data_IF_601680154173
#
_entry.id   IF_601680154173
#
_cell.length_a   1.000
_cell.length_b   1.000
_cell.length_c   1.000
_cell.angle_alpha   90.00
_cell.angle_beta   90.00
_cell.angle_gamma   90.00
#
_symmetry.space_group_name_H-M   'P 1'
#
loop_
_entity.id
_entity.type
_entity.pdbx_description
1 polymer ?
#
# COMPACT_ATOMS: atom_id res chain seq x y z
N UNK A 1 -29.43 10.50 14.02
CA UNK A 1 -28.09 11.00 14.90
C UNK A 1 -28.38 12.72 14.07
N UNK A 2 -27.86 13.49 14.79
CA UNK A 2 -27.42 15.04 14.08
C UNK A 2 -26.64 15.20 14.01
N UNK A 3 -25.99 15.41 12.67
CA UNK A 3 -25.04 16.04 12.37
C UNK A 3 -25.11 17.32 12.30
N UNK A 4 -24.13 18.16 12.41
CA UNK A 4 -23.73 19.64 12.60
C UNK A 4 -23.04 20.17 11.56
N UNK A 5 -23.22 20.89 11.17
CA UNK A 5 -22.57 22.08 9.81
C UNK A 5 -22.63 22.72 10.60
N UNK A 6 -21.94 23.73 10.24
CA UNK A 6 -21.53 25.34 10.34
C UNK A 6 -20.50 25.91 9.48
N UNK A 7 -20.50 26.79 8.46
CA UNK A 7 -19.17 27.29 7.80
C UNK A 7 -18.69 28.45 8.67
N UNK A 8 -17.53 28.45 8.36
CA UNK A 8 -16.75 30.06 9.49
C UNK A 8 -16.08 30.60 8.48
N UNK A 9 -16.88 31.70 8.18
CA UNK A 9 -16.41 32.44 6.81
C UNK A 9 -15.14 33.52 7.78
N UNK A 10 -14.89 33.53 8.44
CA UNK A 10 -13.11 34.05 8.92
C UNK A 10 -12.49 33.30 8.64
N UNK A 11 -12.68 32.27 8.88
CA UNK A 11 -11.62 30.63 8.73
C UNK A 11 -11.34 30.24 7.20
N UNK A 12 -12.48 30.81 5.94
CA UNK A 12 -12.60 29.96 5.07
C UNK A 12 -12.91 28.49 5.47
N UNK A 13 -13.59 28.11 6.64
CA UNK A 13 -13.61 26.81 6.61
C UNK A 13 -15.02 26.25 6.92
N UNK A 14 -15.28 25.05 6.51
CA UNK A 14 -16.57 24.42 6.71
C UNK A 14 -16.53 23.21 7.93
N UNK A 15 -16.90 23.35 8.99
CA UNK A 15 -16.97 22.75 9.99
C UNK A 15 -18.22 20.98 9.66
N UNK A 16 -18.01 20.40 10.10
CA UNK A 16 -19.38 19.14 9.88
C UNK A 16 -18.39 18.28 11.60
N UNK A 17 -19.72 17.94 12.50
CA UNK A 17 -19.44 17.03 13.56
C UNK A 17 -20.72 15.78 13.68
N UNK A 18 -19.73 14.65 13.74
CA UNK A 18 -20.72 13.73 14.08
C UNK A 18 -21.14 13.30 15.71
N UNK A 19 -22.08 12.82 16.18
CA UNK A 19 -22.18 12.37 17.26
C UNK A 19 -21.64 11.17 17.40
N UNK A 20 -22.19 10.57 18.76
CA UNK A 20 -22.02 9.08 19.61
C UNK A 20 -22.74 8.04 18.69
N UNK A 21 -21.85 7.03 18.18
CA UNK A 21 -22.66 6.13 17.55
C UNK A 21 -22.52 6.24 15.62
N UNK A 22 -22.94 5.71 15.36
CA UNK A 22 -23.02 5.57 13.78
C UNK A 22 -23.42 6.43 12.92
N UNK A 23 -22.76 6.91 12.43
CA UNK A 23 -23.12 8.39 10.97
C UNK A 23 -22.40 8.11 9.95
N UNK A 24 -23.26 8.88 8.80
CA UNK A 24 -22.94 8.66 7.54
C UNK A 24 -23.02 9.89 6.80
N UNK A 25 -21.82 10.75 6.71
CA UNK A 25 -21.36 12.18 6.23
C UNK A 25 -21.32 12.20 4.77
N UNK A 26 -21.90 12.66 3.69
CA UNK A 26 -21.14 13.03 2.58
C UNK A 26 -21.49 14.25 2.74
N UNK A 27 -20.01 14.75 1.85
CA UNK A 27 -20.15 16.26 1.74
C UNK A 27 -20.15 16.32 0.14
N UNK A 28 -20.67 16.96 -0.49
CA UNK A 28 -20.77 17.69 -1.78
C UNK A 28 -21.25 18.53 -2.54
N UNK A 29 -21.36 19.26 -3.86
CA UNK A 29 -21.51 21.01 -4.40
C UNK A 29 -22.92 20.39 -4.76
N UNK A 30 -23.61 21.60 -5.16
CA UNK A 30 -24.45 21.84 -6.17
C UNK A 30 -23.97 22.18 -7.54
N UNK A 31 -24.93 22.54 -8.51
CA UNK A 31 -24.71 22.90 -9.70
C UNK A 31 -23.84 25.05 -9.66
N UNK A 32 -24.35 25.42 -8.72
CA UNK A 32 -24.00 26.94 -8.11
C UNK A 32 -22.88 26.95 -7.26
N UNK A 33 -22.44 25.86 -6.94
CA UNK A 33 -21.14 25.48 -6.22
C UNK A 33 -21.42 25.66 -4.42
N UNK A 34 -22.38 25.92 -4.07
CA UNK A 34 -22.91 25.76 -2.69
C UNK A 34 -22.42 24.13 -2.38
N UNK A 35 -21.73 24.05 -0.88
CA UNK A 35 -21.43 23.02 -0.30
C UNK A 35 -22.65 22.76 0.76
N UNK A 36 -22.90 21.26 0.27
CA UNK A 36 -24.10 20.26 0.68
C UNK A 36 -23.40 19.40 1.99
N UNK A 37 -23.78 19.41 3.16
CA UNK A 37 -23.98 17.87 4.14
C UNK A 37 -25.14 16.91 3.59
N UNK A 38 -25.08 16.06 3.57
CA UNK A 38 -25.99 15.11 3.62
C UNK A 38 -26.92 15.72 2.50
N UNK A 39 -26.65 16.08 1.54
CA UNK A 39 -28.15 16.48 0.83
C UNK A 39 -28.23 18.42 0.87
N UNK A 40 -28.14 18.74 2.15
CA UNK A 40 -28.80 19.91 2.74
C UNK A 40 -27.46 20.87 2.38
N UNK A 41 -27.87 22.51 1.95
CA UNK A 41 -27.15 23.22 1.62
C UNK A 41 -26.38 23.69 3.33
N UNK A 42 -25.12 24.12 2.71
CA UNK A 42 -24.69 24.87 4.34
C UNK A 42 -24.48 26.17 4.30
N UNK A 43 -25.43 27.13 4.99
CA UNK A 43 -25.33 28.41 4.75
C UNK A 43 -24.02 29.18 4.57
N UNK A 44 -23.95 30.27 3.52
CA UNK A 44 -22.79 30.70 3.02
C UNK A 44 -21.48 30.34 3.11
N UNK A 45 -21.28 28.75 2.51
CA UNK A 45 -20.49 27.94 2.24
C UNK A 45 -20.65 27.69 0.83
N UNK A 46 -19.55 28.17 0.17
CA UNK A 46 -18.97 27.77 -1.15
C UNK A 46 -17.95 27.25 -1.40
N UNK A 47 -17.79 26.47 -2.79
CA UNK A 47 -16.69 26.27 -2.96
C UNK A 47 -15.24 27.17 -3.49
N UNK A 48 -15.95 28.42 -3.82
CA UNK A 48 -14.89 29.62 -3.85
C UNK A 48 -14.78 30.38 -2.40
N UNK A 49 -15.23 29.99 -1.60
CA UNK A 49 -14.88 30.52 -0.39
C UNK A 49 -14.93 30.28 1.06
N UNK A 50 -14.37 28.30 0.42
CA UNK A 50 -13.96 27.31 1.50
C UNK A 50 -12.67 27.04 0.95
N UNK A 51 -11.82 27.27 1.81
CA UNK A 51 -10.10 26.31 1.49
C UNK A 51 -10.12 24.70 2.21
N UNK A 52 -11.13 24.46 3.31
CA UNK A 52 -10.79 23.83 3.93
C UNK A 52 -12.42 22.62 4.60
N UNK A 53 -12.24 21.75 4.11
CA UNK A 53 -13.77 21.01 5.32
C UNK A 53 -12.97 20.57 6.12
N UNK A 54 -13.36 20.69 7.08
CA UNK A 54 -13.26 19.63 8.51
C UNK A 54 -14.43 18.84 8.95
N UNK A 55 -14.21 17.75 8.90
CA UNK A 55 -15.27 16.59 9.56
C UNK A 55 -14.68 16.05 10.83
N UNK A 56 -15.40 15.62 12.12
CA UNK A 56 -15.20 14.92 12.65
C UNK A 56 -16.32 13.87 12.93
N UNK A 57 -16.20 12.78 12.77
CA UNK A 57 -17.34 12.14 12.90
C UNK A 57 -17.65 11.41 14.11
N UNK A 58 -16.88 11.08 15.39
CA UNK A 58 -16.76 10.98 16.63
C UNK A 58 -16.97 9.88 17.37
N UNK A 59 -17.72 9.06 17.92
CA UNK A 59 -17.96 7.51 18.12
C UNK A 59 -18.79 6.96 17.26
N UNK A 60 -18.09 5.74 17.02
CA UNK A 60 -19.24 4.83 16.18
C UNK A 60 -18.43 4.29 15.53
N UNK A 61 -18.73 3.64 14.42
CA UNK A 61 -18.77 3.07 13.15
C UNK A 61 -19.04 3.71 11.82
N UNK A 62 -18.17 5.21 11.68
CA UNK A 62 -18.78 6.55 10.54
C UNK A 62 -18.43 5.95 9.05
N UNK A 63 -19.19 6.56 8.23
CA UNK A 63 -18.94 6.42 6.82
C UNK A 63 -18.89 8.30 6.34
N UNK A 64 -17.82 8.61 5.76
CA UNK A 64 -17.73 10.25 5.20
C UNK A 64 -17.03 9.99 4.28
N UNK A 65 -17.60 10.76 3.57
CA UNK A 65 -17.63 10.85 1.40
C UNK A 65 -17.23 12.11 1.41
N UNK A 66 -16.13 12.76 0.69
CA UNK A 66 -16.21 13.60 -0.04
C UNK A 66 -16.90 13.23 -1.50
N UNK A 67 -18.05 13.87 -2.01
CA UNK A 67 -18.12 13.10 -3.16
C UNK A 67 -18.05 14.91 -4.40
N UNK A 68 -17.33 14.17 -5.24
CA UNK A 68 -17.21 15.16 -6.49
C UNK A 68 -17.77 14.93 -7.75
N UNK A 69 -18.82 13.83 -7.36
CA UNK A 69 -20.00 13.55 -8.97
C UNK A 69 -19.78 15.28 -9.57
N UNK A 70 -20.55 16.53 -8.90
CA UNK A 70 -21.16 17.72 -9.22
C UNK A 70 -19.48 18.66 -9.09
N UNK A 71 -18.31 18.06 -9.40
CA UNK A 71 -17.00 18.83 -9.23
C UNK A 71 -16.33 19.00 -8.38
N UNK A 72 -15.53 19.23 -8.66
CA UNK A 72 -14.12 19.12 -7.46
C UNK A 72 -14.74 19.70 -6.35
N UNK A 73 -13.85 19.40 -5.13
CA UNK A 73 -14.24 20.21 -3.26
C UNK A 73 -12.93 20.78 -2.94
N UNK A 74 -12.77 21.49 -2.25
CA UNK A 74 -12.10 22.19 -1.34
C UNK A 74 -10.59 20.84 -0.69
N UNK A 75 -9.28 21.14 -0.55
CA UNK A 75 -9.25 20.07 0.77
C UNK A 75 -10.00 19.40 1.72
N UNK A 76 -9.91 18.42 2.64
CA UNK A 76 -10.73 17.60 3.57
C UNK A 76 -9.88 17.29 4.37
N UNK A 77 -10.03 17.70 5.77
CA UNK A 77 -9.32 16.88 6.89
C UNK A 77 -10.51 16.35 7.45
N UNK A 78 -10.12 15.00 7.78
CA UNK A 78 -11.34 13.86 7.74
C UNK A 78 -11.14 13.20 8.93
N UNK A 79 -11.78 12.87 10.60
CA UNK A 79 -11.18 12.07 11.69
C UNK A 79 -12.17 11.30 11.95
N UNK A 80 -12.38 10.09 11.63
CA UNK A 80 -12.80 9.37 12.24
C UNK A 80 -13.11 9.04 13.43
N UNK A 81 -12.89 8.92 14.18
CA UNK A 81 -12.59 9.12 16.14
C UNK A 81 -12.41 7.43 16.75
N UNK A 82 -13.38 7.12 17.13
CA UNK A 82 -13.57 5.88 18.09
C UNK A 82 -15.02 4.95 17.32
N UNK A 83 -13.92 4.03 16.72
CA UNK A 83 -14.82 2.48 16.19
C UNK A 83 -14.26 2.30 14.81
N UNK A 84 -14.83 1.46 13.70
CA UNK A 84 -14.09 1.08 12.36
C UNK A 84 -14.65 2.39 11.28
N UNK A 85 -14.11 3.00 11.17
CA UNK A 85 -14.47 4.20 10.07
C UNK A 85 -14.25 3.88 8.36
N UNK A 86 -15.00 4.05 7.60
CA UNK A 86 -14.50 4.21 6.88
C UNK A 86 -14.40 6.06 5.67
N UNK A 87 -12.99 6.41 5.88
CA UNK A 87 -13.21 7.36 4.87
C UNK A 87 -12.76 7.60 3.83
N UNK A 88 -13.67 8.76 3.17
CA UNK A 88 -13.05 8.81 1.87
C UNK A 88 -12.54 10.69 1.46
N UNK A 89 -11.50 10.25 0.72
CA UNK A 89 -11.25 11.91 0.23
C UNK A 89 -11.41 11.89 -1.05
N UNK A 90 -11.12 13.06 -1.34
CA UNK A 90 -11.56 14.14 -3.24
C UNK A 90 -10.54 13.96 -3.97
N UNK A 91 -10.55 15.07 -4.93
CA UNK A 91 -9.13 15.48 -5.67
C UNK A 91 -8.14 16.15 -5.19
N UNK A 92 -8.35 16.34 -4.05
CA UNK A 92 -7.41 17.52 -3.41
C UNK A 92 -6.56 17.14 -2.58
N UNK A 93 -5.83 17.43 -2.02
CA UNK A 93 -4.54 17.33 -1.25
C UNK A 93 -5.09 16.91 0.25
N UNK A 94 -5.66 16.27 0.74
CA UNK A 94 -6.48 15.59 1.97
C UNK A 94 -5.70 15.21 3.22
N UNK A 95 -6.37 15.33 4.04
CA UNK A 95 -5.69 14.67 5.52
C UNK A 95 -7.16 14.01 5.99
N UNK A 96 -6.84 12.09 6.27
CA UNK A 96 -7.21 11.78 6.61
C UNK A 96 -6.74 11.04 7.85
N UNK A 97 -7.67 10.92 9.23
CA UNK A 97 -7.32 9.96 10.49
C UNK A 97 -8.20 8.55 10.90
N UNK A 98 -7.98 7.70 11.14
CA UNK A 98 -9.08 6.36 10.93
C UNK A 98 -8.80 6.67 12.71
N UNK A 99 -8.35 6.75 13.56
CA UNK A 99 -7.70 6.85 14.90
C UNK A 99 -7.93 5.41 15.44
N UNK A 100 -8.85 4.73 16.75
CA UNK A 100 -9.01 4.13 16.72
C UNK A 100 -10.09 2.72 16.57
N UNK A 101 -9.69 1.99 16.18
CA UNK A 101 -10.39 0.90 15.46
C UNK A 101 -9.62 0.27 14.27
N UNK A 102 -10.46 -0.51 13.44
CA UNK A 102 -9.99 -0.97 12.08
C UNK A 102 -10.87 -0.23 11.31
N UNK A 103 -9.85 0.82 10.47
CA UNK A 103 -10.18 1.63 9.51
C UNK A 103 -10.20 1.65 8.71
N UNK A 104 -10.86 2.18 7.61
CA UNK A 104 -10.51 1.95 6.04
C UNK A 104 -10.43 3.79 5.00
N UNK A 105 -9.29 3.52 4.61
CA UNK A 105 -8.89 5.40 4.82
C UNK A 105 -8.88 5.16 2.95
N UNK A 106 -9.31 6.11 2.14
CA UNK A 106 -9.21 5.99 1.05
C UNK A 106 -8.66 7.72 0.12
N UNK A 107 -7.16 8.24 -0.28
CA UNK A 107 -7.25 9.36 0.06
C UNK A 107 -7.84 9.76 -1.79
N UNK A 108 -7.66 9.38 -2.97
CA UNK A 108 -8.23 9.81 -3.56
C UNK A 108 -7.25 10.29 -4.61
N UNK A 109 -7.43 11.24 -5.34
CA UNK A 109 -6.27 12.27 -5.85
C UNK A 109 -6.18 13.41 -5.19
N UNK A 110 -3.97 13.50 -5.75
CA UNK A 110 -4.20 14.69 -4.61
C UNK A 110 -2.40 14.02 -3.93
N UNK A 111 -1.54 14.83 -3.48
CA UNK A 111 -0.67 14.58 -2.74
C UNK A 111 -1.64 14.41 -1.43
N UNK A 112 -1.47 12.94 -0.60
CA UNK A 112 -2.57 13.16 0.99
C UNK A 112 -2.08 12.68 1.97
N UNK A 113 -2.37 12.74 2.76
CA UNK A 113 -2.05 11.69 4.13
C UNK A 113 -2.82 11.28 5.11
N UNK A 114 -2.74 10.11 5.28
CA UNK A 114 -3.59 9.12 5.68
C UNK A 114 -2.52 8.55 6.85
N UNK A 115 -3.21 8.14 8.07
CA UNK A 115 -3.11 7.46 9.25
C UNK A 115 -4.60 6.88 9.71
N UNK A 116 -3.76 5.69 10.11
CA UNK A 116 -5.01 4.24 10.66
C UNK A 116 -4.78 5.07 12.16
N UNK A 117 -3.60 4.72 12.55
CA UNK A 117 -3.36 4.63 14.25
C UNK A 117 -3.56 3.63 14.89
N UNK A 118 -4.60 3.11 14.93
CA UNK A 118 -4.99 1.76 16.22
C UNK A 118 -5.72 1.09 15.96
N UNK A 119 -5.70 -0.51 15.01
CA UNK A 119 -6.16 -1.15 15.23
C UNK A 119 -5.59 -1.89 13.28
N UNK A 120 -6.59 -2.57 13.18
CA UNK A 120 -5.65 -3.08 11.69
C UNK A 120 -6.80 -2.79 10.38
N UNK A 121 -5.66 -1.62 10.04
CA UNK A 121 -5.97 -0.40 9.09
C UNK A 121 -6.54 -1.14 7.64
N UNK A 122 -6.77 -0.75 6.65
CA UNK A 122 -6.48 -0.24 5.37
C UNK A 122 -6.55 1.62 4.76
N UNK A 123 -5.61 0.94 4.06
CA UNK A 123 -5.60 2.40 4.09
C UNK A 123 -4.67 2.68 1.82
N UNK A 124 -5.65 3.35 1.35
CA UNK A 124 -5.27 3.40 -0.33
C UNK A 124 -4.80 5.21 -0.33
N UNK A 125 -3.73 5.45 -0.96
CA UNK A 125 -3.23 6.64 -0.92
C UNK A 125 -4.56 7.00 -2.23
N UNK A 126 -3.74 6.38 -3.45
CA UNK A 126 -4.55 6.69 -4.64
C UNK A 126 -3.70 7.59 -5.80
N UNK A 127 -3.76 8.75 -6.52
CA UNK A 127 -3.57 9.22 -7.37
C UNK A 127 -2.31 10.54 -6.86
N UNK A 128 -1.08 10.26 -6.77
CA UNK A 128 -0.09 11.81 -6.46
C UNK A 128 0.93 10.60 -5.34
N UNK A 129 1.33 11.85 -4.80
CA UNK A 129 2.71 11.20 -3.97
C UNK A 129 2.15 11.73 -2.40
N UNK A 130 1.76 10.30 -1.88
CA UNK A 130 0.99 10.07 -0.36
C UNK A 130 1.69 10.01 0.41
N UNK A 131 1.55 10.24 1.45
CA UNK A 131 2.35 9.74 2.95
C UNK A 131 1.00 8.67 3.56
N UNK A 132 1.25 7.47 4.20
CA UNK A 132 0.32 6.63 4.60
C UNK A 132 1.34 6.14 6.02
N UNK A 133 0.71 6.42 7.13
CA UNK A 133 0.59 5.81 8.45
C UNK A 133 -0.11 5.10 8.63
N UNK A 134 0.32 3.73 8.97
CA UNK A 134 -0.49 1.81 9.45
C UNK A 134 -0.77 2.47 11.16
N UNK A 135 0.20 2.78 11.94
CA UNK A 135 0.17 2.87 13.52
C UNK A 135 0.24 1.57 14.36
N UNK A 136 -0.66 1.09 15.28
CA UNK A 136 -0.15 0.09 15.88
C UNK A 136 -1.42 -1.07 15.53
N UNK A 137 -1.11 -1.95 15.13
CA UNK A 137 -1.90 -3.09 14.42
C UNK A 137 -1.56 -3.78 13.18
N UNK A 138 -2.07 -4.63 12.84
CA UNK A 138 -1.56 -5.36 11.57
C UNK A 138 -2.41 -4.53 10.17
N UNK A 139 -1.70 -3.65 9.61
CA UNK A 139 -2.25 -2.92 8.43
C UNK A 139 -2.07 -3.15 7.24
N UNK A 140 -2.51 -2.96 6.18
CA UNK A 140 -2.38 -3.33 5.17
C UNK A 140 -2.27 -1.89 4.19
N UNK A 141 -0.95 -1.56 3.42
CA UNK A 141 -1.46 0.03 2.86
C UNK A 141 -0.96 -0.43 1.56
N UNK A 142 -1.45 0.43 0.63
CA UNK A 142 -1.67 0.85 -1.14
C UNK A 142 -1.33 2.15 -1.35
N UNK A 143 0.34 2.39 -1.56
CA UNK A 143 0.22 3.52 -2.52
C UNK A 143 -0.67 4.34 -3.29
N UNK A 144 -1.03 2.78 -4.67
CA UNK A 144 -1.22 3.46 -5.84
C UNK A 144 -0.56 4.57 -6.60
N UNK A 145 -0.97 5.25 -7.61
CA UNK A 145 -0.19 5.78 -8.21
C UNK A 145 0.40 7.04 -7.94
N UNK A 146 2.16 6.82 -7.97
CA UNK A 146 2.90 7.77 -7.41
C UNK A 146 4.31 7.42 -6.99
N UNK A 147 4.45 8.54 -6.27
CA UNK A 147 6.03 8.38 -5.42
C UNK A 147 5.23 8.29 -4.15
N UNK A 148 5.25 7.18 -3.09
CA UNK A 148 4.68 7.31 -2.36
C UNK A 148 5.38 6.85 -0.90
N UNK A 149 5.36 7.29 0.51
CA UNK A 149 6.50 6.85 1.64
C UNK A 149 4.97 6.40 2.27
N UNK A 150 5.12 4.84 2.82
CA UNK A 150 4.21 4.15 3.65
C UNK A 150 5.38 3.95 4.80
N UNK A 151 4.74 3.73 6.27
CA UNK A 151 5.16 3.59 7.57
C UNK A 151 4.16 2.60 8.32
N UNK A 152 4.85 1.38 7.94
CA UNK A 152 4.23 0.67 8.42
C UNK A 152 3.36 0.78 9.97
N UNK A 153 4.50 0.42 10.90
CA UNK A 153 4.14 0.76 11.95
C UNK A 153 4.47 -0.27 13.30
N UNK A 154 3.48 -0.70 13.79
CA UNK A 154 3.87 -1.26 14.98
C UNK A 154 2.82 -3.15 14.50
N UNK A 155 3.52 -4.11 14.06
CA UNK A 155 2.56 -5.25 13.96
C UNK A 155 3.35 -5.76 12.38
N UNK A 156 2.28 -6.78 12.43
CA UNK A 156 2.92 -7.82 11.34
C UNK A 156 2.17 -6.89 10.19
N UNK A 157 2.94 -6.28 8.85
CA UNK A 157 2.13 -5.16 8.35
C UNK A 157 2.47 -5.67 6.95
N UNK A 158 1.09 -5.11 5.69
CA UNK A 158 1.80 -5.50 4.21
C UNK A 158 1.77 -3.65 3.33
N UNK A 159 2.57 -3.81 2.96
CA UNK A 159 3.06 -2.57 1.50
C UNK A 159 2.66 -3.58 0.12
N UNK A 160 1.17 -2.94 -0.39
CA UNK A 160 0.79 -3.47 -1.21
C UNK A 160 2.06 -2.62 -2.61
N UNK A 161 2.22 -3.22 -4.07
CA UNK A 161 2.29 -2.81 -5.11
C UNK A 161 2.06 -3.39 -6.24
N UNK A 162 0.92 -2.25 -7.05
CA UNK A 162 0.09 -3.38 -8.42
C UNK A 162 0.60 -2.05 -9.72
N UNK A 163 0.30 -2.90 -10.70
CA UNK A 163 0.53 -2.17 -12.37
C UNK A 163 0.41 -1.14 -11.91
N UNK A 164 1.10 0.32 -12.00
CA UNK A 164 0.59 0.93 -12.63
C UNK A 164 1.10 2.51 -10.94
N UNK A 165 1.56 1.41 -10.34
CA UNK A 165 2.19 2.04 -9.08
C UNK A 165 3.52 2.74 -9.26
N UNK A 166 4.04 3.87 -8.61
CA UNK A 166 5.21 4.17 -9.03
C UNK A 166 6.15 3.28 -8.50
N UNK A 167 7.27 4.39 -7.93
CA UNK A 167 8.50 3.98 -6.97
C UNK A 167 8.35 4.74 -5.85
N UNK A 168 7.94 3.77 -4.83
CA UNK A 168 8.29 4.05 -3.38
C UNK A 168 8.88 3.69 -2.27
N UNK A 169 9.09 4.27 -0.78
CA UNK A 169 9.89 3.93 0.00
C UNK A 169 8.67 3.28 1.28
N UNK A 170 9.53 2.26 1.73
CA UNK A 170 8.72 1.82 2.76
C UNK A 170 9.53 1.81 4.08
N UNK A 171 9.09 1.88 5.09
CA UNK A 171 9.36 2.04 6.45
C UNK A 171 8.88 0.96 7.27
N UNK A 172 8.85 -0.01 7.35
CA UNK A 172 8.62 -1.17 7.82
C UNK A 172 8.05 -0.92 9.51
N UNK A 173 9.25 -0.91 10.39
CA UNK A 173 9.15 -0.77 11.82
C UNK A 173 8.88 -1.73 12.79
N UNK A 174 8.12 -2.23 13.47
CA UNK A 174 8.47 -3.16 14.76
C UNK A 174 7.34 -4.33 14.04
N UNK A 175 7.61 -5.46 13.90
CA UNK A 175 6.80 -6.76 13.79
C UNK A 175 7.47 -7.62 12.62
N UNK A 176 6.56 -8.29 11.68
CA UNK A 176 7.55 -8.91 10.98
C UNK A 176 6.67 -8.57 9.30
N UNK A 177 7.19 -7.31 8.86
CA UNK A 177 6.91 -6.62 7.86
C UNK A 177 6.88 -7.43 6.29
N UNK A 178 5.42 -7.21 5.52
CA UNK A 178 5.92 -7.90 4.06
C UNK A 178 5.80 -6.66 3.05
N UNK A 179 6.43 -6.38 2.22
CA UNK A 179 6.25 -5.68 0.81
C UNK A 179 6.03 -6.76 -0.49
N UNK A 180 5.12 -6.74 -0.43
CA UNK A 180 3.96 -7.56 -1.57
C UNK A 180 3.98 -6.78 -2.90
N UNK A 181 4.38 -7.39 -4.43
CA UNK A 181 4.86 -6.62 -5.19
C UNK A 181 3.76 -8.04 -6.32
N UNK A 182 3.13 -7.35 -7.09
CA UNK A 182 2.41 -8.10 -8.03
C UNK A 182 2.66 -7.21 -9.42
N UNK A 183 3.35 -8.65 -9.87
CA UNK A 183 3.90 -8.28 -11.43
C UNK A 183 2.97 -8.08 -12.48
N UNK A 184 3.61 -8.56 -13.69
CA UNK A 184 2.19 -8.73 -14.88
C UNK A 184 2.37 -10.17 -15.47
N UNK A 185 1.38 -10.44 -16.30
CA UNK A 185 1.06 -11.42 -17.55
C UNK A 185 2.22 -11.15 -18.42
N UNK A 186 3.51 -10.75 -18.01
CA UNK A 186 4.57 -10.09 -19.23
C UNK A 186 5.90 -10.49 -18.98
N UNK A 187 6.84 -10.63 -19.93
CA UNK A 187 8.39 -10.73 -19.30
C UNK A 187 8.65 -9.92 -18.61
N UNK A 188 9.06 -10.21 -17.46
CA UNK A 188 10.16 -9.02 -16.24
C UNK A 188 10.91 -9.62 -15.73
N UNK A 189 12.08 -8.61 -15.42
CA UNK A 189 12.99 -8.58 -14.87
C UNK A 189 13.45 -7.53 -13.15
N UNK A 190 13.05 -8.55 -12.46
CA UNK A 190 13.38 -7.81 -11.39
C UNK A 190 14.83 -8.25 -10.16
N UNK A 191 15.39 -7.30 -9.44
CA UNK A 191 16.58 -7.84 -8.71
C UNK A 191 15.92 -7.00 -7.38
N UNK A 192 16.57 -8.19 -6.24
CA UNK A 192 16.44 -7.76 -4.99
C UNK A 192 18.34 -7.15 -4.51
N UNK A 193 18.46 -6.21 -3.99
CA UNK A 193 20.03 -6.28 -2.96
C UNK A 193 20.24 -5.31 -2.11
N UNK A 194 20.67 -5.48 -0.95
CA UNK A 194 21.06 -5.03 0.03
C UNK A 194 21.31 -3.47 -0.21
N UNK A 195 21.39 -2.36 0.71
CA UNK A 195 21.58 -0.84 0.58
C UNK A 195 22.03 -0.48 1.68
N UNK A 196 22.34 -1.03 3.19
CA UNK A 196 23.32 -0.79 3.74
C UNK A 196 21.95 -1.41 4.84
N UNK A 197 22.20 -1.40 6.48
CA UNK A 197 21.90 -1.67 7.27
C UNK A 197 20.68 -1.89 7.10
N UNK A 198 19.71 -2.59 7.85
CA UNK A 198 18.10 -3.13 7.92
C UNK A 198 17.76 -2.78 6.28
N UNK A 199 18.39 -1.97 5.47
CA UNK A 199 17.81 -1.87 4.15
C UNK A 199 18.11 -2.61 2.61
N UNK A 200 16.76 -2.41 1.95
CA UNK A 200 16.85 -3.39 0.36
C UNK A 200 16.66 -2.37 -0.52
N UNK A 201 16.82 -2.74 -1.77
CA UNK A 201 16.36 -2.02 -3.26
C UNK A 201 15.58 -3.27 -3.45
N UNK A 202 14.65 -3.16 -3.80
CA UNK A 202 13.83 -4.36 -4.72
C UNK A 202 13.71 -3.13 -6.28
N UNK A 203 13.89 -3.84 -7.03
CA UNK A 203 13.92 -2.95 -8.82
C UNK A 203 13.40 -3.62 -9.74
N UNK A 204 12.54 -3.17 -10.48
CA UNK A 204 11.58 -3.45 -12.01
C UNK A 204 11.92 -3.18 -13.34
N UNK A 205 12.59 -3.57 -13.91
CA UNK A 205 13.29 -3.05 -15.23
C UNK A 205 12.12 -2.29 -16.17
N UNK A 206 10.89 -2.99 -15.92
CA UNK A 206 10.54 -2.22 -16.98
C UNK A 206 9.28 -1.18 -15.95
N UNK A 207 9.02 -0.27 -16.77
CA UNK A 207 8.98 1.05 -16.02
C UNK A 207 9.79 1.60 -14.95
N UNK A 208 10.85 1.42 -14.91
CA UNK A 208 12.09 1.91 -14.12
C UNK A 208 11.46 1.69 -12.63
N UNK A 209 10.66 1.16 -12.06
CA UNK A 209 10.44 0.89 -10.63
C UNK A 209 11.51 0.38 -10.16
N UNK A 210 12.25 1.40 -8.83
CA UNK A 210 12.74 1.41 -7.28
C UNK A 210 11.61 1.12 -6.23
N UNK A 211 11.72 0.78 -5.57
CA UNK A 211 11.20 0.82 -4.06
C UNK A 211 12.03 0.57 -2.99
N UNK A 212 12.48 1.13 -2.38
CA UNK A 212 13.34 1.30 -1.30
C UNK A 212 12.89 0.97 0.29
N UNK A 213 13.25 -0.05 0.72
CA UNK A 213 12.88 -1.09 1.60
C UNK A 213 13.75 -0.65 2.52
N UNK A 214 12.94 -0.32 3.87
CA UNK A 214 13.59 -0.37 5.22
C UNK A 214 12.98 -1.35 6.41
N UNK A 215 13.51 -1.60 7.27
CA UNK A 215 12.80 -2.40 8.41
C UNK A 215 11.66 -3.48 7.71
N UNK A 216 11.93 -4.03 6.65
CA UNK A 216 11.09 -5.53 6.12
C UNK A 216 11.77 -6.25 6.15
N UNK A 217 11.29 -7.29 6.71
CA UNK A 217 11.53 -9.30 6.85
C UNK A 217 11.12 -10.05 5.72
N UNK A 218 10.03 -9.46 5.22
CA UNK A 218 9.73 -10.57 3.81
C UNK A 218 9.21 -9.74 2.57
N UNK A 219 9.68 -10.50 1.67
CA UNK A 219 9.58 -9.68 0.06
C UNK A 219 8.94 -10.91 -0.73
N UNK A 220 7.63 -10.54 -1.30
CA UNK A 220 6.86 -11.13 -1.87
C UNK A 220 6.61 -10.70 -3.26
N UNK A 221 7.17 -11.19 -4.56
CA UNK A 221 6.89 -11.48 -5.43
C UNK A 221 6.29 -12.38 -6.70
N UNK A 222 4.79 -12.20 -7.37
CA UNK A 222 4.24 -12.14 -7.50
C UNK A 222 4.29 -12.15 -9.35
N UNK A 223 5.23 -13.19 -10.12
CA UNK A 223 5.68 -12.75 -11.26
C UNK A 223 4.45 -13.30 -12.39
N UNK A 224 3.25 -13.64 -12.12
CA UNK A 224 2.05 -13.85 -12.87
C UNK A 224 2.50 -14.93 -13.87
N UNK A 225 2.98 -14.17 -15.11
CA UNK A 225 2.54 -14.92 -16.15
C UNK A 225 3.90 -14.43 -17.51
N UNK A 226 4.30 -15.33 -17.74
CA UNK A 226 5.89 -14.46 -18.87
C UNK A 226 7.15 -15.40 -18.59
N UNK A 227 7.91 -14.64 -19.43
CA UNK A 227 9.14 -15.12 -19.10
C UNK A 227 9.92 -14.21 -18.08
N UNK A 228 10.25 -14.55 -16.92
CA UNK A 228 10.32 -13.79 -15.71
C UNK A 228 11.46 -14.06 -15.78
N UNK A 229 12.36 -12.75 -14.93
CA UNK A 229 14.20 -12.92 -14.35
C UNK A 229 14.21 -12.41 -13.12
N UNK A 230 14.50 -13.44 -11.99
CA UNK A 230 14.64 -12.47 -10.63
C UNK A 230 15.95 -12.52 -10.29
N UNK A 231 16.50 -11.65 -9.91
CA UNK A 231 17.76 -11.79 -9.31
C UNK A 231 18.10 -11.41 -7.72
N UNK A 232 18.57 -12.17 -7.55
CA UNK A 232 18.79 -12.20 -6.06
C UNK A 232 20.07 -11.92 -5.61
N UNK A 233 20.26 -10.27 -5.09
CA UNK A 233 22.24 -10.22 -5.33
C UNK A 233 22.33 -10.54 -3.61
N UNK A 234 23.40 -9.75 -3.00
CA UNK A 234 23.77 -9.26 -1.67
C UNK A 234 22.43 -9.19 -0.98
N UNK A 235 21.89 -9.48 0.34
CA UNK A 235 21.34 -8.59 1.11
C UNK A 235 21.80 -8.95 2.63
N UNK A 236 23.13 -8.99 2.83
CA UNK A 236 23.40 -9.44 4.23
C UNK A 236 23.13 -7.92 4.68
N UNK A 237 22.44 -8.41 6.02
CA UNK A 237 22.18 -6.87 6.73
C UNK A 237 21.14 -5.99 6.44
N UNK A 238 20.26 -6.68 5.16
CA UNK A 238 19.21 -6.05 5.08
C UNK A 238 18.16 -5.72 5.90
N UNK A 239 18.23 -7.18 7.16
CA UNK A 239 16.71 -7.92 7.36
C UNK A 239 15.73 -8.41 7.15
N UNK A 240 15.66 -8.79 5.84
CA UNK A 240 15.31 -9.72 5.08
C UNK A 240 15.54 -11.25 5.41
N UNK A 241 14.37 -11.47 5.78
CA UNK A 241 14.73 -13.12 6.39
C UNK A 241 13.97 -13.74 5.49
N UNK A 242 12.57 -13.64 5.05
CA UNK A 242 11.88 -14.65 3.56
C UNK A 242 11.65 -13.55 2.46
N UNK A 243 11.92 -14.41 1.42
CA UNK A 243 11.72 -14.07 -0.06
C UNK A 243 10.31 -15.02 -0.66
N UNK A 244 9.18 -15.15 -0.49
CA UNK A 244 8.74 -15.50 -1.75
C UNK A 244 8.45 -15.49 -3.06
N UNK A 245 8.63 -16.42 -3.95
CA UNK A 245 8.87 -15.82 -5.58
C UNK A 245 7.76 -16.70 -5.89
N UNK A 246 6.80 -16.69 -6.49
CA UNK A 246 5.86 -16.94 -7.29
C UNK A 246 5.72 -17.15 -8.68
N UNK A 247 5.91 -18.36 -9.36
CA UNK A 247 6.71 -18.37 -10.96
C UNK A 247 4.94 -18.99 -11.11
N UNK A 248 3.61 -18.13 -12.02
CA UNK A 248 2.20 -18.20 -12.30
C UNK A 248 1.28 -18.20 -11.02
N UNK A 249 0.15 -18.40 -11.74
CA UNK A 249 -1.05 -17.92 -10.94
C UNK A 249 -1.50 -19.13 -10.19
N UNK A 250 -1.46 -18.58 -8.81
CA UNK A 250 -2.06 -19.34 -7.48
C UNK A 250 -0.72 -21.15 -7.36
N UNK A 251 0.51 -20.55 -7.41
CA UNK A 251 1.49 -21.27 -7.41
C UNK A 251 1.11 -22.74 -8.37
N UNK A 252 0.86 -22.41 -9.69
CA UNK A 252 0.76 -23.54 -10.81
C UNK A 252 1.91 -22.55 -12.03
N UNK A 253 2.87 -23.23 -12.45
CA UNK A 253 3.61 -22.67 -13.73
C UNK A 253 2.43 -22.63 -14.40
N UNK A 254 3.23 -21.66 -15.72
CA UNK A 254 1.97 -20.60 -16.25
C UNK A 254 3.03 -21.34 -17.82
N UNK A 255 3.67 -22.51 -17.98
CA UNK A 255 4.47 -22.96 -19.16
C UNK A 255 5.80 -22.26 -19.59
N UNK A 256 5.84 -20.85 -19.17
CA UNK A 256 6.88 -20.34 -19.71
C UNK A 256 8.31 -20.63 -19.32
N UNK A 257 9.20 -20.06 -19.67
CA UNK A 257 10.19 -20.36 -18.98
C UNK A 257 11.42 -19.11 -17.70
N UNK A 258 11.33 -19.32 -16.84
CA UNK A 258 11.56 -18.48 -16.04
C UNK A 258 13.22 -18.60 -15.70
N UNK A 259 13.91 -17.73 -14.92
CA UNK A 259 15.15 -17.97 -14.57
C UNK A 259 15.28 -17.11 -13.54
N UNK A 260 15.69 -17.89 -12.45
CA UNK A 260 15.80 -17.29 -10.75
C UNK A 260 17.36 -17.22 -10.79
N UNK A 261 18.14 -16.13 -10.45
CA UNK A 261 19.68 -16.01 -10.35
C UNK A 261 19.87 -15.89 -8.80
N UNK A 262 20.20 -16.50 -8.43
CA UNK A 262 20.99 -16.54 -6.40
C UNK A 262 22.50 -16.12 -6.86
N UNK A 263 23.29 -14.91 -6.63
CA UNK A 263 24.60 -14.62 -6.23
C UNK A 263 25.45 -15.12 -5.21
N UNK A 264 24.90 -16.05 -4.74
CA UNK A 264 25.43 -16.65 -3.34
C UNK A 264 25.79 -18.64 -3.77
N UNK A 265 26.70 -19.05 -3.33
CA UNK A 265 27.53 -20.18 -3.86
C UNK A 265 26.77 -21.37 -2.87
N UNK A 266 26.68 -20.90 -1.85
CA UNK A 266 26.84 -21.75 -0.55
C UNK A 266 25.46 -22.35 0.37
N UNK A 267 24.64 -22.47 -0.68
CA UNK A 267 22.83 -21.87 -0.55
C UNK A 267 22.31 -23.66 -0.55
N UNK A 268 21.63 -24.18 0.58
CA UNK A 268 20.95 -25.62 0.22
C UNK A 268 19.59 -25.14 -0.54
N UNK A 269 19.61 -26.58 -1.50
CA UNK A 269 17.89 -26.36 -2.51
C UNK A 269 17.65 -27.65 -2.22
N UNK A 270 16.47 -27.16 -1.72
CA UNK A 270 15.29 -28.32 -1.14
C UNK A 270 13.89 -27.89 -2.31
N UNK A 271 14.08 -29.67 -2.97
CA UNK A 271 12.87 -29.61 -3.89
C UNK A 271 11.57 -30.41 -2.98
N UNK A 272 10.30 -29.47 -2.38
CA UNK A 272 9.45 -29.78 -1.69
C UNK A 272 8.38 -30.56 -2.73
N UNK A 273 8.50 -30.82 -3.77
CA UNK A 273 7.41 -31.70 -4.95
C UNK A 273 6.42 -30.52 -5.55
N UNK A 274 6.01 -30.95 -6.72
CA UNK A 274 4.90 -29.80 -6.95
C UNK A 274 5.00 -28.76 -7.34
N UNK A 275 6.51 -28.37 -8.33
CA UNK A 275 7.11 -27.06 -8.00
C UNK A 275 6.83 -26.22 -7.23
N UNK A 276 7.79 -26.60 -5.97
CA UNK A 276 7.41 -26.08 -4.83
C UNK A 276 9.39 -26.28 -4.35
N UNK A 277 10.03 -25.38 -4.08
CA UNK A 277 11.87 -25.44 -3.84
C UNK A 277 11.50 -24.70 -2.48
N UNK A 278 12.67 -24.77 -1.61
CA UNK A 278 12.73 -24.01 -0.44
C UNK A 278 14.71 -23.73 -0.66
N UNK A 279 14.75 -22.66 -0.74
CA UNK A 279 16.56 -22.56 -0.43
C UNK A 279 16.64 -21.81 0.86
N UNK A 280 17.80 -21.96 1.15
CA UNK A 280 17.99 -22.08 2.54
C UNK A 280 19.72 -21.22 2.33
N UNK A 281 19.66 -20.24 3.37
CA UNK A 281 20.96 -19.58 3.74
C UNK A 281 21.27 -18.66 2.27
N UNK A 282 20.59 -18.07 1.71
CA UNK A 282 20.91 -17.07 0.31
C UNK A 282 20.81 -15.75 1.45
N UNK A 283 22.30 -15.23 1.88
CA UNK A 283 22.63 -14.23 2.36
C UNK A 283 22.17 -14.18 3.75
N UNK A 284 21.66 -15.18 4.81
CA UNK A 284 20.53 -15.10 5.56
C UNK A 284 19.42 -15.53 5.69
N UNK A 285 18.71 -14.80 4.36
CA UNK A 285 17.08 -15.75 4.51
C UNK A 285 16.97 -16.60 4.10
N UNK A 286 15.68 -17.50 3.47
CA UNK A 286 14.99 -18.34 2.92
C UNK A 286 14.18 -17.55 2.01
N UNK A 287 14.34 -18.47 1.05
CA UNK A 287 13.54 -18.28 -0.41
C UNK A 287 12.76 -19.41 -0.65
N UNK A 288 11.35 -18.98 -0.56
CA UNK A 288 10.47 -20.16 -1.28
C UNK A 288 9.96 -19.58 -2.60
N UNK A 289 9.99 -20.68 -3.39
CA UNK A 289 9.47 -20.76 -4.45
C UNK A 289 7.84 -21.64 -5.22
N UNK A 290 7.19 -21.13 -5.69
CA UNK A 290 6.06 -21.99 -5.99
C UNK A 290 6.18 -21.37 -7.88
N UNK A 291 5.32 -22.63 -8.52
CA UNK A 291 4.93 -22.92 -9.69
C UNK A 291 6.33 -22.55 -10.41
N UNK A 292 7.26 -23.24 -9.97
CA UNK A 292 8.74 -23.63 -10.56
C UNK A 292 8.74 -25.15 -11.72
N UNK A 293 8.67 -24.82 -12.52
CA UNK A 293 8.48 -25.80 -13.56
C UNK A 293 10.03 -26.44 -14.12
N UNK A 294 10.48 -26.86 -12.99
CA UNK A 294 11.84 -27.78 -13.73
C UNK A 294 12.18 -28.02 -15.40
N UNK A 295 10.94 -28.57 -16.13
CA UNK A 295 11.06 -28.87 -17.42
C UNK A 295 11.43 -27.41 -18.65
N UNK A 296 11.05 -25.99 -17.90
CA UNK A 296 11.29 -24.86 -18.30
C UNK A 296 12.09 -23.67 -17.85
N UNK A 297 11.94 -24.07 -16.48
CA UNK A 297 12.33 -22.70 -15.85
C UNK A 297 13.70 -23.14 -15.16
N UNK A 298 14.50 -22.26 -14.71
CA UNK A 298 15.92 -22.30 -14.46
C UNK A 298 16.21 -21.60 -13.09
N UNK A 299 17.05 -22.46 -12.55
CA UNK A 299 17.01 -22.12 -11.57
C UNK A 299 19.40 -21.94 -11.12
N UNK A 300 19.89 -20.67 -11.19
CA UNK A 300 21.00 -20.43 -11.57
C UNK A 300 21.50 -19.69 -9.74
N UNK A 301 22.51 -20.85 -9.77
CA UNK A 301 23.39 -20.44 -8.33
C UNK A 301 24.71 -19.76 -8.44
N UNK A 302 25.12 -19.07 -8.23
CA UNK A 302 27.26 -18.43 -8.50
C UNK A 302 26.83 -18.80 -10.30
N UNK A 303 26.13 -18.13 -10.85
CA UNK A 303 26.28 -18.18 -12.19
C UNK A 303 26.22 -19.55 -12.75
N UNK A 304 26.17 -20.37 -11.92
CA UNK A 304 25.89 -22.02 -12.81
C UNK A 304 24.94 -22.84 -12.63
N UNK A 305 24.13 -23.15 -13.68
CA UNK A 305 22.83 -23.90 -13.83
C UNK A 305 23.00 -25.17 -12.39
N UNK A 306 22.04 -24.58 -11.86
CA UNK A 306 21.46 -26.17 -10.64
C UNK A 306 20.50 -27.24 -10.92
N UNK A 307 21.06 -28.36 -11.38
CA UNK A 307 20.16 -29.46 -11.72
C UNK A 307 19.78 -30.45 -10.67
N UNK A 308 18.52 -30.44 -11.04
CA UNK A 308 17.80 -31.20 -10.25
C UNK A 308 17.54 -32.80 -10.06
#
# INVERSE_FOLDING_TARGET
MSINSKFQSHQHRLFVTGGGGDNITTISRDADGHLLVNGDIVDGATVADTEVIRVNAGDGNDVVTIDETNGPLPAAELNGGDGNDTLTGGSANDILAGQSGNDSLFGGAGNDVLSGSSGADVIAGGAGNDTLFGGDGNDFLDGDQGADTGFLGAGDDVFKWDQGDGSDKVEGGSGRDEMLFNGFAANEQFTLAGNGPDAALFTRVQGNIIMDLHDVETVTVNALAGTDTINLNDITGSGITDINVNLGLNGVGDGASDTINISDGDVTVINNGNGNLTITDVFGATVHITGFEAANDHLVIDGQPFVF
#
